data_IF_158810195646
#
_entry.id   IF_158810195646
#
_cell.length_a   1.000
_cell.length_b   1.000
_cell.length_c   1.000
_cell.angle_alpha   90.00
_cell.angle_beta   90.00
_cell.angle_gamma   90.00
#
_symmetry.space_group_name_H-M   'P 1'
#
loop_
_entity.id
_entity.type
_entity.pdbx_description
1 polymer ?
#
# COMPACT_ATOMS: atom_id res chain seq x y z
N UNK A 1 36.04 29.89 21.70
CA UNK A 1 34.64 29.24 21.29
C UNK A 1 34.16 28.31 21.88
N UNK A 2 32.90 28.88 22.14
CA UNK A 2 31.80 26.99 22.53
C UNK A 2 31.55 26.79 21.38
N UNK A 3 31.95 25.65 20.97
CA UNK A 3 31.35 24.67 20.14
C UNK A 3 29.78 24.85 19.61
N UNK A 4 29.43 25.21 18.61
CA UNK A 4 27.96 25.61 18.59
C UNK A 4 27.14 24.32 18.82
N UNK A 5 26.25 24.33 19.29
CA UNK A 5 25.25 22.71 19.61
C UNK A 5 24.72 21.87 18.42
N UNK A 6 25.11 21.19 18.04
CA UNK A 6 24.80 20.46 17.02
C UNK A 6 23.72 20.43 16.67
N UNK A 7 23.07 20.50 15.00
CA UNK A 7 21.59 20.18 14.72
C UNK A 7 21.36 18.92 13.94
N UNK A 8 20.79 18.21 14.90
CA UNK A 8 20.43 16.58 14.14
C UNK A 8 19.36 16.14 13.14
N UNK A 9 19.52 15.82 12.22
CA UNK A 9 18.12 14.95 11.37
C UNK A 9 17.94 13.46 11.35
N UNK A 10 17.16 12.70 11.98
CA UNK A 10 16.73 11.04 11.51
C UNK A 10 15.92 11.03 11.02
N UNK A 11 16.23 10.27 10.23
CA UNK A 11 14.93 9.30 9.27
C UNK A 11 14.68 7.96 10.12
N UNK A 12 13.38 7.48 10.24
CA UNK A 12 12.69 6.33 10.50
C UNK A 12 12.43 6.11 9.21
N UNK A 13 12.48 4.38 9.72
CA UNK A 13 11.37 2.98 8.70
C UNK A 13 11.05 2.69 9.95
N UNK A 14 9.45 3.27 10.31
CA UNK A 14 8.77 1.74 10.63
C UNK A 14 8.27 0.78 9.77
N UNK A 15 8.76 -0.06 10.38
CA UNK A 15 8.45 -1.49 9.00
C UNK A 15 6.59 -1.99 9.54
N UNK A 16 6.06 -2.37 8.51
CA UNK A 16 5.06 -3.26 8.77
C UNK A 16 5.19 -4.23 9.84
N UNK A 17 4.40 -4.49 10.88
CA UNK A 17 4.62 -5.04 12.42
C UNK A 17 5.05 -3.81 13.10
N UNK A 18 5.07 -2.66 13.17
CA UNK A 18 6.09 -2.27 14.10
C UNK A 18 4.98 -1.45 14.87
N UNK A 19 5.04 -2.30 16.25
CA UNK A 19 3.97 -1.55 17.27
C UNK A 19 3.86 0.00 17.46
N UNK A 20 2.20 0.41 17.84
CA UNK A 20 1.94 1.76 17.80
C UNK A 20 1.62 1.61 19.44
N UNK A 21 1.46 3.11 20.03
CA UNK A 21 1.08 3.86 21.25
C UNK A 21 -0.14 3.21 21.90
N UNK A 22 -1.21 3.55 21.23
CA UNK A 22 -2.91 3.10 21.58
C UNK A 22 -3.03 1.52 21.29
N UNK A 23 -1.66 0.91 20.61
CA UNK A 23 -1.74 -0.34 20.85
C UNK A 23 -2.08 -0.63 19.16
N UNK A 24 -2.24 -2.47 18.96
CA UNK A 24 -1.73 -2.52 17.14
C UNK A 24 -0.59 -2.42 17.05
N UNK A 25 -0.34 -2.41 15.34
CA UNK A 25 0.82 -2.62 14.41
C UNK A 25 0.45 -2.02 13.39
N UNK A 26 1.92 -1.11 13.10
CA UNK A 26 1.80 -0.70 11.74
C UNK A 26 1.54 -1.69 10.29
N UNK A 27 0.41 -1.40 9.82
CA UNK A 27 0.07 -2.62 8.51
C UNK A 27 1.38 -2.09 7.45
N UNK A 28 0.94 -1.42 6.79
CA UNK A 28 1.63 -0.43 5.63
C UNK A 28 3.67 -0.49 5.87
N UNK A 29 3.96 0.32 7.28
CA UNK A 29 4.82 0.89 7.77
C UNK A 29 4.47 2.86 8.02
N UNK A 30 5.86 3.06 8.29
CA UNK A 30 5.35 4.39 8.04
C UNK A 30 6.89 5.20 7.97
N UNK A 31 7.05 6.17 6.95
CA UNK A 31 8.66 6.69 6.73
C UNK A 31 8.06 8.11 7.30
N UNK A 32 8.96 8.71 8.23
CA UNK A 32 9.00 10.24 8.82
C UNK A 32 10.69 10.63 9.26
N UNK A 33 10.29 12.29 9.53
CA UNK A 33 11.67 12.98 9.58
C UNK A 33 11.34 12.97 11.44
N UNK A 34 12.82 13.56 11.80
CA UNK A 34 12.59 13.86 13.01
C UNK A 34 13.80 14.81 13.24
N UNK A 35 14.00 15.73 13.75
CA UNK A 35 15.00 16.42 14.39
C UNK A 35 14.84 17.12 15.48
N UNK A 36 16.67 17.31 16.13
CA UNK A 36 16.64 17.31 17.18
C UNK A 36 17.62 18.79 17.79
N UNK A 37 17.45 19.42 18.15
CA UNK A 37 18.80 20.61 18.52
C UNK A 37 18.56 20.88 20.40
N UNK A 38 19.28 20.79 20.95
CA UNK A 38 19.43 20.72 22.65
C UNK A 38 18.69 20.13 23.18
N UNK A 39 17.63 20.28 23.76
CA UNK A 39 16.35 19.74 24.32
C UNK A 39 14.87 19.59 23.51
N UNK A 40 14.80 20.15 22.17
CA UNK A 40 14.04 20.32 21.70
C UNK A 40 14.01 18.86 20.02
N UNK A 41 12.74 18.58 20.51
CA UNK A 41 13.20 17.68 19.38
C UNK A 41 11.44 17.30 18.52
N UNK A 42 11.70 17.27 17.75
CA UNK A 42 10.04 17.30 16.49
C UNK A 42 9.75 16.35 15.84
N UNK A 43 9.08 14.93 15.42
CA UNK A 43 8.87 14.20 14.60
C UNK A 43 8.09 14.88 13.35
N UNK A 44 8.10 14.77 12.08
CA UNK A 44 7.17 14.76 11.02
C UNK A 44 7.09 13.85 10.25
N UNK A 45 6.00 13.54 10.21
CA UNK A 45 5.09 12.42 9.27
C UNK A 45 4.00 12.93 8.72
N UNK A 46 3.61 12.47 7.60
CA UNK A 46 2.25 12.52 6.68
C UNK A 46 1.67 11.19 6.51
N UNK A 47 0.01 11.48 6.78
CA UNK A 47 -0.52 10.25 7.35
C UNK A 47 -2.14 11.32 7.00
N UNK A 48 -3.05 10.19 6.90
CA UNK A 48 -4.72 11.06 6.63
C UNK A 48 -5.25 11.74 7.99
N UNK A 49 -5.47 12.49 7.52
CA UNK A 49 -6.64 13.13 8.60
C UNK A 49 -7.92 12.23 9.33
N UNK A 50 -8.27 11.86 10.33
CA UNK A 50 -9.42 11.49 10.61
C UNK A 50 -9.46 10.51 10.41
N UNK A 51 -10.51 9.33 10.59
CA UNK A 51 -11.13 8.17 10.68
C UNK A 51 -11.57 8.37 9.36
N UNK A 52 -11.50 7.66 7.76
CA UNK A 52 -12.25 8.14 6.74
C UNK A 52 -13.38 7.19 6.98
N UNK A 53 -14.20 8.21 7.03
CA UNK A 53 -15.93 7.67 7.35
C UNK A 53 -16.38 7.08 5.92
N UNK A 54 -16.04 5.32 5.81
CA UNK A 54 -16.60 5.25 4.39
C UNK A 54 -16.76 5.95 3.20
N UNK A 55 -16.71 5.12 2.43
CA UNK A 55 -17.69 5.76 0.65
C UNK A 55 -16.63 6.65 -0.16
N UNK A 56 -15.84 7.34 0.56
CA UNK A 56 -15.02 8.56 -0.40
C UNK A 56 -13.63 9.10 0.12
N UNK A 57 -12.60 8.28 -0.85
CA UNK A 57 -10.98 8.26 -0.64
C UNK A 57 -10.72 9.38 -1.51
N UNK A 58 -11.45 9.91 -2.58
CA UNK A 58 -11.10 10.96 -3.52
C UNK A 58 -10.47 12.38 -2.60
N UNK A 59 -10.56 12.50 -1.56
CA UNK A 59 -10.52 13.87 -0.87
C UNK A 59 -10.03 13.44 0.58
N UNK A 60 -9.34 12.78 0.80
CA UNK A 60 -9.05 12.33 1.87
C UNK A 60 -7.65 13.24 2.02
N UNK A 61 -7.70 14.76 3.33
CA UNK A 61 -7.19 15.60 3.27
C UNK A 61 -5.68 14.95 4.12
N UNK A 62 -4.53 14.92 3.77
CA UNK A 62 -3.57 14.44 4.37
C UNK A 62 -2.99 15.52 5.53
N UNK A 63 -2.55 15.53 6.26
CA UNK A 63 -2.16 15.90 7.66
C UNK A 63 -0.76 15.63 8.20
N UNK A 64 0.16 16.48 8.32
CA UNK A 64 1.55 16.65 8.95
C UNK A 64 1.21 15.89 10.72
N UNK A 65 1.71 14.73 11.03
CA UNK A 65 2.04 14.19 12.35
C UNK A 65 2.98 14.89 13.02
N UNK A 66 2.84 15.29 13.97
CA UNK A 66 3.84 16.30 14.92
C UNK A 66 4.48 14.92 16.65
N UNK A 67 3.61 13.94 16.12
CA UNK A 67 3.43 12.75 17.06
C UNK A 67 3.92 11.20 16.89
N UNK A 68 4.73 11.02 15.47
CA UNK A 68 5.35 10.02 15.05
C UNK A 68 6.43 9.56 16.05
N UNK A 69 7.24 10.13 16.76
CA UNK A 69 8.26 9.82 17.85
C UNK A 69 7.24 9.23 19.31
N UNK A 70 6.10 9.66 19.72
CA UNK A 70 5.40 8.96 20.30
C UNK A 70 4.67 7.88 20.44
N UNK A 71 4.21 7.69 18.91
CA UNK A 71 3.55 6.58 18.16
C UNK A 71 4.13 5.47 17.71
N UNK A 72 5.37 5.43 17.13
CA UNK A 72 5.46 4.21 16.55
C UNK A 72 6.94 4.10 17.76
N UNK A 73 6.56 2.43 17.88
CA UNK A 73 7.84 1.78 19.28
C UNK A 73 9.11 1.14 18.25
N UNK A 74 10.00 1.70 18.54
CA UNK A 74 11.21 0.82 18.10
C UNK A 74 11.38 0.13 16.37
N UNK A 75 10.93 1.67 15.81
CA UNK A 75 11.23 1.71 14.36
C UNK A 75 12.34 0.74 14.15
N UNK A 76 11.92 -0.50 12.84
CA UNK A 76 13.08 -1.07 12.51
C UNK A 76 14.45 -0.17 12.33
N UNK A 77 14.71 0.82 11.45
CA UNK A 77 15.89 1.45 10.85
C UNK A 77 15.71 2.93 11.40
N UNK A 78 16.51 3.47 11.52
CA UNK A 78 16.34 5.06 11.95
C UNK A 78 17.92 4.98 11.40
N UNK A 79 18.20 6.30 10.73
CA UNK A 79 19.97 7.31 10.53
C UNK A 79 20.07 8.49 10.86
N UNK A 80 20.40 8.97 11.57
CA UNK A 80 20.99 10.09 12.28
C UNK A 80 22.12 10.95 11.57
N UNK A 81 21.62 11.82 11.62
CA UNK A 81 22.56 12.55 10.87
C UNK A 81 22.98 14.25 11.21
N UNK A 82 24.40 14.54 11.59
CA UNK A 82 24.43 16.10 11.72
C UNK A 82 23.97 16.82 10.45
N UNK A 83 23.19 17.69 10.71
CA UNK A 83 23.19 18.48 9.64
C UNK A 83 23.43 20.21 9.89
N UNK A 84 23.47 20.98 8.77
CA UNK A 84 23.73 22.30 8.87
C UNK A 84 22.15 23.10 9.76
N UNK A 85 22.71 24.31 10.22
CA UNK A 85 21.02 25.12 10.86
C UNK A 85 20.37 25.41 9.71
N UNK A 86 20.73 25.65 8.32
CA UNK A 86 19.96 25.81 7.09
C UNK A 86 19.46 24.53 6.68
N UNK A 87 19.70 23.45 6.94
CA UNK A 87 19.30 22.30 6.56
C UNK A 87 17.91 22.23 7.62
N UNK A 88 18.31 21.97 8.44
CA UNK A 88 17.36 22.07 10.16
C UNK A 88 16.26 22.99 10.30
N UNK A 89 16.58 24.13 9.50
CA UNK A 89 15.25 25.11 9.62
C UNK A 89 14.48 24.63 8.32
N UNK A 90 15.21 24.47 7.42
CA UNK A 90 14.36 23.71 5.82
C UNK A 90 13.23 22.75 5.99
N UNK A 91 14.08 22.14 6.98
CA UNK A 91 12.97 20.95 6.90
C UNK A 91 11.94 21.00 8.39
N UNK A 92 11.97 21.74 8.80
CA UNK A 92 10.91 22.42 9.80
C UNK A 92 10.27 23.48 9.29
N UNK A 93 10.59 24.14 7.91
CA UNK A 93 9.67 25.18 7.20
C UNK A 93 8.83 24.30 6.34
N UNK A 94 9.66 23.30 5.68
CA UNK A 94 8.84 22.49 4.73
C UNK A 94 7.74 21.81 5.60
N UNK A 95 8.23 20.91 6.76
CA UNK A 95 7.21 20.32 7.19
C UNK A 95 5.72 21.53 8.28
N UNK A 96 5.75 22.46 8.36
CA UNK A 96 5.16 23.55 9.02
C UNK A 96 3.72 24.01 7.73
N UNK A 97 4.37 23.93 6.65
CA UNK A 97 3.48 24.56 5.46
C UNK A 97 3.78 23.42 4.32
N UNK A 98 3.68 22.19 4.09
CA UNK A 98 4.00 21.74 2.56
C UNK A 98 3.74 22.09 1.33
N UNK A 99 2.05 22.54 1.44
CA UNK A 99 1.23 23.06 0.35
C UNK A 99 2.20 24.53 -0.27
N UNK A 100 3.10 25.37 0.50
CA UNK A 100 3.39 26.04 -0.16
C UNK A 100 4.75 26.12 -0.72
N UNK A 101 5.31 24.67 -0.45
CA UNK A 101 6.26 24.23 -1.26
C UNK A 101 6.05 23.35 -2.59
N UNK A 102 4.72 23.46 -2.40
CA UNK A 102 4.41 22.78 -3.78
C UNK A 102 3.78 21.22 -3.27
N UNK A 103 3.48 20.35 -2.70
CA UNK A 103 3.72 19.19 -2.19
C UNK A 103 2.18 19.65 -1.82
N UNK A 104 1.63 18.40 -2.40
CA UNK A 104 0.47 18.08 -2.51
C UNK A 104 -0.36 17.88 -1.23
N UNK A 105 -1.43 18.21 -0.66
CA UNK A 105 -1.66 17.72 0.62
C UNK A 105 -3.16 16.79 0.92
N UNK A 106 -3.42 16.10 -0.77
CA UNK A 106 -3.92 15.17 -0.94
C UNK A 106 -3.56 13.82 -0.15
N UNK A 107 -3.59 12.59 1.26
CA UNK A 107 -3.44 12.13 0.97
C UNK A 107 -3.49 10.52 0.38
N UNK A 108 -2.31 10.30 -0.70
CA UNK A 108 -2.58 8.94 -1.48
C UNK A 108 -2.17 7.51 -1.18
N UNK A 109 -1.97 6.28 -0.59
CA UNK A 109 -1.08 5.93 -0.10
C UNK A 109 0.54 4.96 -0.80
N UNK A 110 0.08 5.43 -2.12
CA UNK A 110 0.47 5.19 -3.37
C UNK A 110 0.91 6.15 -4.52
N UNK A 111 0.70 7.49 -4.06
CA UNK A 111 1.29 8.70 -5.27
C UNK A 111 1.79 9.98 -4.31
N UNK A 112 1.50 10.50 -3.11
CA UNK A 112 1.74 11.20 -2.03
C UNK A 112 1.27 10.68 -0.36
N UNK A 113 2.51 9.91 -0.61
CA UNK A 113 2.35 9.10 0.84
C UNK A 113 3.71 9.56 2.10
N UNK A 114 3.47 9.08 3.59
CA UNK A 114 4.77 9.64 4.17
C UNK A 114 6.22 9.36 3.81
N UNK A 115 6.86 8.32 2.34
CA UNK A 115 7.92 8.52 1.68
C UNK A 115 7.70 9.68 0.94
N UNK A 116 6.84 10.13 0.32
CA UNK A 116 6.95 11.35 -0.80
C UNK A 116 6.79 12.73 0.25
N UNK A 117 5.99 12.45 1.16
CA UNK A 117 6.48 13.68 1.76
C UNK A 117 7.92 13.66 2.78
N UNK A 118 8.46 13.07 2.99
CA UNK A 118 9.59 12.35 3.92
C UNK A 118 11.13 12.89 2.28
N UNK A 119 11.09 11.95 1.79
CA UNK A 119 11.74 13.00 0.53
C UNK A 119 11.50 14.29 -0.13
N UNK A 120 10.42 14.67 -0.46
CA UNK A 120 10.23 16.60 -1.04
C UNK A 120 10.99 17.06 0.30
N UNK A 121 10.41 16.85 1.65
CA UNK A 121 11.36 17.70 2.78
C UNK A 121 12.80 17.72 2.96
N UNK A 122 13.41 16.37 2.52
CA UNK A 122 14.88 15.97 2.35
C UNK A 122 15.23 17.22 1.17
N UNK A 123 14.84 16.82 -0.09
CA UNK A 123 15.10 17.81 -1.56
C UNK A 123 15.32 18.90 -0.90
N UNK A 124 13.93 19.52 -0.31
CA UNK A 124 13.73 21.20 0.13
C UNK A 124 15.00 21.29 0.61
N UNK A 125 15.52 21.12 1.77
CA UNK A 125 16.54 21.04 2.85
C UNK A 125 17.76 20.89 1.84
N UNK A 126 18.21 20.19 0.27
CA UNK A 126 19.59 20.10 -0.21
C UNK A 126 19.67 18.50 -0.30
N UNK A 127 19.43 17.94 0.60
CA UNK A 127 19.80 16.35 0.93
C UNK A 127 19.24 15.24 0.32
N UNK A 128 19.86 15.23 -1.12
CA UNK A 128 19.40 14.39 -2.50
C UNK A 128 20.23 12.99 -2.22
N UNK A 129 19.04 12.02 -2.72
CA UNK A 129 19.68 10.69 -3.30
C UNK A 129 20.83 10.85 -4.02
N UNK A 130 21.55 10.23 -3.97
CA UNK A 130 22.96 10.11 -4.79
C UNK A 130 22.66 8.86 -5.45
N UNK A 131 23.17 8.59 -7.03
CA UNK A 131 23.24 7.58 -7.86
C UNK A 131 24.89 7.58 -8.01
N UNK A 132 25.07 6.60 -9.06
CA UNK A 132 26.62 6.31 -9.66
C UNK A 132 26.95 7.63 -10.65
N UNK A 133 25.46 8.09 -10.64
CA UNK A 133 25.52 9.36 -12.13
C UNK A 133 25.91 10.78 -11.58
N UNK A 134 24.97 11.03 -10.22
CA UNK A 134 25.32 12.01 -9.08
C UNK A 134 23.86 12.25 -8.72
N UNK A 135 23.51 13.30 -8.42
CA UNK A 135 22.43 13.01 -7.11
C UNK A 135 20.76 13.09 -7.82
N UNK A 136 19.54 12.65 -7.79
CA UNK A 136 18.59 12.99 -8.56
C UNK A 136 17.73 14.04 -7.84
N UNK A 137 17.33 15.01 -8.74
CA UNK A 137 16.81 16.11 -7.75
C UNK A 137 14.96 15.55 -8.20
N UNK A 138 13.90 15.59 -7.38
CA UNK A 138 12.58 15.13 -7.48
C UNK A 138 12.30 13.49 -7.30
N UNK A 139 13.43 12.85 -6.83
CA UNK A 139 13.29 11.50 -6.35
C UNK A 139 11.88 11.84 -5.25
N UNK A 140 10.88 10.96 -5.33
CA UNK A 140 9.48 11.26 -4.29
C UNK A 140 9.61 9.33 -3.36
N UNK A 141 10.52 8.41 -4.04
CA UNK A 141 10.37 7.67 -3.45
C UNK A 141 10.40 6.06 -3.69
N UNK A 142 10.62 4.98 -3.03
CA UNK A 142 9.51 3.44 -3.29
C UNK A 142 8.58 3.30 -2.15
N UNK A 143 7.07 2.99 -2.68
CA UNK A 143 6.04 3.09 -1.93
C UNK A 143 6.05 2.31 -0.42
N UNK A 144 7.28 1.35 -0.91
CA UNK A 144 7.32 0.80 0.04
C UNK A 144 8.58 1.06 1.21
N UNK A 145 7.96 1.13 2.35
CA UNK A 145 8.43 1.82 3.28
C UNK A 145 10.46 1.45 3.13
N UNK A 146 10.54 0.05 4.15
CA UNK A 146 11.91 -0.72 3.69
C UNK A 146 12.57 -0.64 2.63
N UNK A 147 12.05 -0.23 1.42
CA UNK A 147 12.80 -0.34 0.11
C UNK A 147 13.56 0.92 0.30
N UNK A 148 13.58 2.37 0.82
CA UNK A 148 14.30 3.35 0.90
C UNK A 148 15.24 2.98 1.58
N UNK A 149 15.26 2.02 2.65
CA UNK A 149 16.48 1.87 2.99
C UNK A 149 17.75 2.25 2.65
N UNK A 150 18.16 1.68 1.56
CA UNK A 150 19.59 1.53 0.47
C UNK A 150 19.76 3.28 0.24
N UNK A 151 18.86 3.87 -0.23
CA UNK A 151 18.69 5.10 -0.47
C UNK A 151 19.43 5.77 0.81
N UNK A 152 19.20 5.87 1.68
CA UNK A 152 18.74 6.72 3.08
C UNK A 152 20.18 6.14 3.89
N UNK A 153 20.72 5.01 3.44
CA UNK A 153 22.07 5.09 3.86
C UNK A 153 22.73 5.25 3.17
N UNK A 154 22.73 5.77 1.59
CA UNK A 154 23.74 6.72 0.65
C UNK A 154 23.63 8.28 0.57
N UNK A 155 22.99 8.70 1.20
CA UNK A 155 22.38 10.25 1.97
C UNK A 155 24.51 10.65 2.20
N UNK A 156 24.37 11.84 1.67
CA UNK A 156 25.30 12.43 2.40
C UNK A 156 25.44 13.29 3.59
N UNK A 157 26.14 13.19 4.65
CA UNK A 157 25.84 14.40 5.97
C UNK A 157 26.82 15.31 5.11
N UNK A 158 26.61 16.26 5.63
CA UNK A 158 27.61 17.89 5.18
C UNK A 158 28.76 17.70 6.79
N UNK A 159 28.22 16.81 7.07
CA UNK A 159 29.51 16.35 8.26
C UNK A 159 30.06 15.10 8.51
N UNK A 160 30.74 14.68 6.91
CA UNK A 160 31.46 13.36 7.06
C UNK A 160 31.59 12.54 8.28
N UNK A 161 32.48 13.15 9.12
CA UNK A 161 33.58 12.76 10.44
C UNK A 161 32.63 13.05 11.48
N UNK A 162 31.58 13.66 11.54
CA UNK A 162 30.37 13.85 13.04
C UNK A 162 30.23 12.11 13.37
N UNK A 163 30.89 12.30 14.95
CA UNK A 163 30.32 10.99 15.67
C UNK A 163 28.91 10.99 15.93
N UNK A 164 28.11 12.22 15.72
CA UNK A 164 26.70 12.25 15.51
C UNK A 164 25.68 11.18 14.81
N UNK A 165 26.59 11.30 13.46
CA UNK A 165 26.61 10.32 12.32
C UNK A 165 26.18 8.74 12.86
N UNK A 166 24.77 7.98 13.01
CA UNK A 166 24.51 6.91 13.24
C UNK A 166 23.38 6.01 12.72
N UNK A 167 23.53 5.39 13.09
CA UNK A 167 22.68 4.15 11.87
C UNK A 167 22.32 3.16 13.15
N UNK A 168 20.50 2.67 13.58
CA UNK A 168 20.12 2.06 14.17
C UNK A 168 19.26 1.49 13.71
N UNK A 169 19.84 -0.31 13.47
CA UNK A 169 18.41 -1.45 13.00
C UNK A 169 18.36 -2.22 14.20
N UNK A 170 16.99 -2.05 14.79
CA UNK A 170 16.03 -2.87 15.66
C UNK A 170 16.23 -4.46 15.15
N UNK A 171 15.80 -5.07 15.50
CA UNK A 171 15.22 -6.17 15.10
C UNK A 171 13.77 -6.29 14.67
N UNK A 172 13.64 -6.94 13.34
CA UNK A 172 12.33 -7.24 12.84
C UNK A 172 10.88 -7.49 13.81
N UNK A 173 10.24 -6.66 13.81
CA UNK A 173 8.97 -7.17 14.77
C UNK A 173 8.67 -8.26 14.63
N UNK A 174 7.99 -9.18 15.34
CA UNK A 174 7.36 -10.07 14.69
C UNK A 174 5.73 -9.85 14.23
N UNK A 175 5.93 -10.11 13.00
CA UNK A 175 5.24 -10.43 11.97
C UNK A 175 4.01 -11.15 12.04
N UNK A 176 3.07 -11.03 12.00
CA UNK A 176 1.56 -11.94 11.70
C UNK A 176 2.32 -12.31 9.41
N UNK A 177 1.54 -13.06 9.55
CA UNK A 177 1.95 -13.90 8.71
C UNK A 177 1.57 -12.70 6.92
N UNK A 178 0.66 -11.52 7.62
CA UNK A 178 0.09 -11.12 6.57
C UNK A 178 1.38 -9.63 6.61
N UNK A 179 2.35 -9.24 7.33
CA UNK A 179 3.31 -7.99 7.19
C UNK A 179 4.29 -8.72 6.25
N UNK A 180 4.91 -9.89 6.37
CA UNK A 180 5.75 -10.58 5.97
C UNK A 180 5.25 -10.11 4.45
N UNK A 181 4.25 -10.38 3.82
CA UNK A 181 3.74 -10.62 2.40
C UNK A 181 3.65 -9.25 2.08
N UNK A 182 3.24 -8.01 2.67
CA UNK A 182 3.25 -6.99 2.26
C UNK A 182 4.71 -6.41 2.44
N UNK A 183 5.75 -6.84 3.20
CA UNK A 183 7.05 -6.19 2.92
C UNK A 183 7.93 -6.99 2.23
N UNK A 184 8.08 -8.35 2.34
CA UNK A 184 9.55 -8.57 1.35
C UNK A 184 8.98 -9.34 0.06
N UNK A 185 8.08 -8.87 -1.08
CA UNK A 185 7.80 -9.69 -2.51
C UNK A 185 9.02 -9.46 -3.04
N UNK A 186 10.57 -9.44 -3.19
CA UNK A 186 10.93 -9.98 -4.03
C UNK A 186 11.05 -11.43 -5.18
N UNK A 187 9.98 -12.08 -4.47
CA UNK A 187 9.39 -13.09 -5.19
C UNK A 187 8.06 -13.49 -6.25
N UNK A 188 8.16 -13.27 -7.55
CA UNK A 188 7.10 -13.38 -8.17
C UNK A 188 6.74 -14.91 -8.09
N UNK A 189 5.48 -14.44 -7.72
CA UNK A 189 4.86 -15.85 -8.01
C UNK A 189 4.96 -16.71 -9.02
N UNK A 190 5.54 -17.93 -9.26
CA UNK A 190 5.68 -18.60 -10.42
C UNK A 190 4.15 -19.30 -10.11
N UNK A 191 3.73 -19.48 -11.24
CA UNK A 191 2.48 -20.18 -11.11
C UNK A 191 2.19 -21.59 -11.34
N UNK A 192 3.64 -22.46 -11.37
CA UNK A 192 4.17 -23.54 -11.35
C UNK A 192 4.34 -24.27 -10.16
N UNK A 193 3.86 -23.07 -8.49
CA UNK A 193 4.13 -23.77 -7.53
C UNK A 193 3.01 -23.79 -6.84
N UNK A 194 2.04 -23.44 -7.25
CA UNK A 194 0.13 -23.51 -6.54
C UNK A 194 0.34 -24.79 -7.24
N UNK A 195 0.16 -25.22 -8.08
CA UNK A 195 0.41 -26.31 -8.31
C UNK A 195 0.95 -27.57 -7.67
N UNK A 196 1.49 -27.48 -6.16
CA UNK A 196 2.24 -28.54 -5.46
C UNK A 196 1.40 -28.76 -4.65
N UNK A 197 0.85 -28.15 -4.20
CA UNK A 197 -0.25 -28.20 -3.21
C UNK A 197 -1.85 -28.90 -3.04
N UNK A 198 -2.35 -29.05 -4.43
CA UNK A 198 -3.23 -29.84 -5.15
C UNK A 198 -5.01 -29.29 -4.91
N UNK A 199 -4.39 -27.80 -4.17
CA UNK A 199 -5.49 -26.66 -4.78
C UNK A 199 -5.57 -26.06 -5.67
N UNK A 200 -6.59 -26.50 -6.88
CA UNK A 200 -6.89 -25.60 -8.11
C UNK A 200 -7.74 -24.26 -7.62
N UNK A 201 -6.98 -22.96 -8.22
CA UNK A 201 -7.09 -22.03 -8.14
C UNK A 201 -8.34 -21.96 -8.36
N UNK A 202 -9.42 -20.78 -8.60
CA UNK A 202 -10.53 -20.55 -8.66
C UNK A 202 -10.15 -20.08 -9.83
N UNK A 203 -11.60 -20.42 -11.07
CA UNK A 203 -11.60 -20.09 -12.45
C UNK A 203 -11.59 -18.89 -12.55
N UNK A 204 -12.22 -17.66 -11.83
CA UNK A 204 -12.57 -16.38 -11.83
C UNK A 204 -10.75 -15.95 -11.71
N UNK A 205 -10.45 -16.09 -10.27
CA UNK A 205 -8.99 -15.50 -10.11
C UNK A 205 -8.06 -15.76 -11.53
N UNK A 206 -7.98 -16.94 -12.13
CA UNK A 206 -7.00 -17.24 -13.50
C UNK A 206 -7.47 -16.13 -14.66
N UNK A 207 -8.89 -15.89 -14.30
CA UNK A 207 -9.49 -15.20 -15.89
C UNK A 207 -9.48 -13.57 -15.63
N UNK A 208 -9.47 -13.43 -14.26
CA UNK A 208 -9.15 -11.90 -13.65
C UNK A 208 -7.48 -11.41 -13.98
N UNK A 209 -6.64 -12.37 -13.95
CA UNK A 209 -5.21 -12.45 -14.13
C UNK A 209 -4.64 -12.07 -15.34
N UNK A 210 -5.66 -12.60 -16.71
CA UNK A 210 -5.60 -12.64 -17.76
C UNK A 210 -5.87 -11.63 -18.26
N UNK A 211 -7.22 -11.10 -17.85
CA UNK A 211 -8.02 -9.83 -18.03
C UNK A 211 -7.22 -8.73 -17.68
N UNK A 212 -6.42 -8.10 -16.37
CA UNK A 212 -5.84 -7.48 -16.04
C UNK A 212 -4.21 -7.29 -16.96
N UNK A 213 -3.44 -8.53 -17.21
CA UNK A 213 -2.31 -8.60 -17.78
C UNK A 213 -2.91 -8.11 -19.26
N UNK A 214 -3.91 -7.96 -20.14
CA UNK A 214 -4.28 -7.80 -21.38
C UNK A 214 -4.24 -6.06 -20.91
N UNK A 215 -5.38 -5.55 -20.21
CA UNK A 215 -5.48 -4.44 -19.86
C UNK A 215 -3.60 -3.28 -19.24
N UNK A 216 -2.63 -4.27 -18.80
CA UNK A 216 -1.33 -3.43 -18.22
C UNK A 216 -0.65 -3.04 -19.59
N UNK A 217 -0.89 -4.68 -20.67
CA UNK A 217 -0.20 -4.41 -21.68
C UNK A 217 -0.86 -2.78 -22.22
N UNK A 218 -2.21 -3.04 -22.62
CA UNK A 218 -2.75 -1.88 -23.30
C UNK A 218 -2.77 -0.21 -22.69
N UNK A 219 -2.02 -0.68 -21.67
CA UNK A 219 -0.85 0.63 -20.97
C UNK A 219 0.47 0.66 -20.95
N UNK A 220 0.55 0.01 -22.10
CA UNK A 220 2.20 -0.06 -21.56
C UNK A 220 3.09 -0.59 -20.66
N UNK A 221 2.50 -0.96 -19.73
CA UNK A 221 2.88 -1.36 -18.32
C UNK A 221 3.58 -3.02 -18.32
N UNK A 222 4.45 -3.34 -17.63
CA UNK A 222 4.67 -4.71 -17.08
C UNK A 222 3.64 -5.30 -15.91
N UNK A 223 3.13 -6.48 -15.61
CA UNK A 223 2.16 -6.84 -14.64
C UNK A 223 2.86 -6.92 -13.20
N UNK A 224 2.36 -5.85 -12.61
CA UNK A 224 3.30 -5.91 -11.28
C UNK A 224 2.37 -5.95 -9.81
N UNK A 225 2.60 -6.16 -8.69
CA UNK A 225 1.85 -6.56 -7.40
C UNK A 225 0.26 -5.17 -7.42
N UNK A 226 0.42 -4.28 -7.91
CA UNK A 226 -0.88 -3.74 -8.34
C UNK A 226 -1.86 -4.60 -8.71
N UNK A 227 -1.41 -4.66 -10.33
CA UNK A 227 -1.92 -5.81 -11.05
C UNK A 227 -2.42 -7.07 -10.35
N UNK A 228 -1.67 -7.59 -9.70
CA UNK A 228 -2.14 -9.00 -8.50
C UNK A 228 -3.21 -8.51 -8.02
N UNK A 229 -3.39 -7.56 -7.23
CA UNK A 229 -4.40 -7.33 -6.14
C UNK A 229 -5.31 -6.91 -6.64
N UNK A 230 -5.33 -6.10 -8.43
CA UNK A 230 -6.97 -5.49 -9.09
C UNK A 230 -7.37 -7.15 -9.55
N UNK A 231 -6.75 -7.83 -9.94
CA UNK A 231 -7.27 -9.41 -10.40
C UNK A 231 -7.79 -9.97 -9.38
N UNK A 232 -7.18 -10.11 -8.03
CA UNK A 232 -7.65 -10.49 -7.07
C UNK A 232 -8.89 -10.27 -6.84
N UNK A 233 -9.07 -8.92 -6.80
CA UNK A 233 -10.10 -8.08 -5.95
C UNK A 233 -11.07 -8.12 -7.04
N UNK A 234 -10.91 -7.93 -8.29
CA UNK A 234 -11.76 -8.36 -9.48
C UNK A 234 -12.42 -9.70 -9.63
N UNK A 235 -11.95 -11.00 -9.39
CA UNK A 235 -12.31 -11.96 -9.01
C UNK A 235 -13.29 -12.14 -7.46
N UNK A 236 -12.91 -11.72 -6.58
CA UNK A 236 -13.78 -11.51 -5.33
C UNK A 236 -15.53 -10.58 -5.88
N UNK A 237 -14.86 -9.58 -6.60
CA UNK A 237 -16.30 -8.70 -6.74
C UNK A 237 -16.81 -9.19 -7.80
N UNK A 238 -16.63 -9.72 -8.87
CA UNK A 238 -16.92 -10.86 -10.13
C UNK A 238 -17.93 -11.99 -9.35
N UNK A 239 -17.00 -12.50 -8.48
CA UNK A 239 -17.86 -14.09 -7.57
C UNK A 239 -19.19 -13.16 -6.71
N UNK A 240 -18.85 -12.15 -6.03
CA UNK A 240 -19.99 -11.43 -5.13
C UNK A 240 -21.04 -10.86 -6.02
N UNK A 241 -21.07 -10.36 -6.90
CA UNK A 241 -22.14 -10.20 -7.90
C UNK A 241 -22.83 -11.38 -8.75
N UNK A 242 -22.18 -12.41 -8.45
CA UNK A 242 -23.05 -13.25 -9.27
C UNK A 242 -22.53 -13.16 -10.74
N UNK A 243 -21.40 -13.07 -10.99
CA UNK A 243 -20.57 -13.35 -11.90
C UNK A 243 -19.99 -14.74 -12.42
N UNK A 244 -20.27 -15.41 -13.37
CA UNK A 244 -19.89 -16.87 -13.14
C UNK A 244 -18.61 -16.95 -13.79
N UNK A 245 -17.90 -16.28 -14.83
CA UNK A 245 -16.98 -15.73 -15.27
C UNK A 245 -16.43 -14.58 -15.50
N UNK A 246 -15.08 -14.10 -16.15
CA UNK A 246 -14.61 -13.10 -16.32
C UNK A 246 -13.85 -12.78 -17.60
N UNK A 247 -14.83 -12.04 -18.61
CA UNK A 247 -14.53 -11.94 -20.20
C UNK A 247 -13.06 -10.51 -20.05
N UNK A 248 -13.88 -9.64 -19.54
CA UNK A 248 -12.79 -7.95 -19.66
C UNK A 248 -12.73 -7.71 -18.42
N UNK A 249 -11.43 -6.64 -18.24
CA UNK A 249 -11.32 -6.26 -16.49
C UNK A 249 -10.80 -4.76 -17.52
N UNK A 250 -11.59 -3.31 -17.61
CA UNK A 250 -11.65 -2.39 -17.91
C UNK A 250 -11.81 -1.22 -17.24
N UNK A 251 -11.25 -0.25 -17.39
CA UNK A 251 -11.23 1.14 -16.23
C UNK A 251 -11.94 2.40 -17.11
N UNK A 252 -12.54 2.78 -15.60
CA UNK A 252 -13.26 3.99 -16.51
C UNK A 252 -12.95 5.31 -17.66
N UNK A 253 -13.50 5.89 -18.57
CA UNK A 253 -12.85 6.43 -19.45
C UNK A 253 -13.55 7.78 -18.60
N UNK A 254 -12.92 8.85 -19.27
CA UNK A 254 -13.02 10.35 -18.82
C UNK A 254 -14.65 10.57 -19.24
N UNK A 255 -15.12 11.02 -18.19
CA UNK A 255 -16.70 11.32 -18.31
C UNK A 255 -16.91 12.93 -17.28
N UNK A 256 -18.11 13.95 -17.54
CA UNK A 256 -18.37 14.83 -16.39
C UNK A 256 -18.14 14.83 -14.91
N UNK A 257 -18.17 13.50 -14.57
CA UNK A 257 -18.07 12.95 -13.19
C UNK A 257 -17.52 11.79 -12.93
N UNK A 258 -16.65 11.19 -13.63
CA UNK A 258 -15.60 10.29 -12.85
C UNK A 258 -14.16 10.19 -13.95
N UNK A 259 -13.24 10.30 -13.79
CA UNK A 259 -11.86 10.53 -14.23
C UNK A 259 -11.48 8.76 -14.89
N UNK A 260 -10.70 9.28 -15.76
CA UNK A 260 -9.64 7.92 -16.35
C UNK A 260 -9.13 7.32 -15.02
N UNK A 261 -10.07 6.14 -15.01
CA UNK A 261 -9.14 4.89 -14.38
C UNK A 261 -9.48 4.97 -13.00
N UNK A 262 -10.57 5.85 -13.04
CA UNK A 262 -10.67 5.79 -11.33
C UNK A 262 -11.72 4.72 -10.72
N UNK A 263 -12.25 4.35 -11.97
CA UNK A 263 -13.47 2.86 -11.80
C UNK A 263 -12.87 1.53 -12.63
N UNK A 264 -12.73 0.70 -11.73
CA UNK A 264 -12.52 -0.65 -12.69
C UNK A 264 -13.56 -1.44 -13.14
N UNK A 265 -14.23 -1.72 -14.03
CA UNK A 265 -15.35 -3.01 -14.35
C UNK A 265 -14.83 -4.14 -14.58
N UNK A 266 -15.42 -5.42 -14.00
CA UNK A 266 -15.21 -6.48 -14.20
C UNK A 266 -16.23 -6.94 -15.11
N UNK A 267 -16.07 -7.74 -16.44
CA UNK A 267 -17.48 -7.77 -17.71
C UNK A 267 -17.62 -9.05 -17.61
N UNK A 268 -18.59 -9.60 -17.30
CA UNK A 268 -19.23 -10.88 -18.26
C UNK A 268 -19.87 -11.05 -19.21
N UNK A 269 -19.17 -11.32 -21.04
CA UNK A 269 -19.71 -11.01 -21.73
C UNK A 269 -18.89 -10.20 -22.88
N UNK A 270 -19.69 -9.92 -23.98
CA UNK A 270 -19.06 -8.84 -24.85
C UNK A 270 -18.89 -7.63 -24.56
N UNK A 271 -18.05 -6.23 -24.86
CA UNK A 271 -17.91 -5.47 -24.20
C UNK A 271 -19.68 -4.30 -24.79
N UNK A 272 -19.68 -4.75 -26.18
CA UNK A 272 -20.43 -4.53 -27.46
C UNK A 272 -21.91 -5.17 -27.37
N UNK A 273 -22.16 -6.21 -26.29
CA UNK A 273 -23.11 -6.61 -26.00
C UNK A 273 -24.15 -6.13 -25.11
N UNK A 274 -25.07 -5.88 -24.92
CA UNK A 274 -26.24 -5.15 -24.09
C UNK A 274 -26.55 -5.62 -23.17
N UNK A 275 -26.47 -7.45 -23.02
CA UNK A 275 -26.73 -8.31 -22.17
C UNK A 275 -25.67 -8.91 -21.76
N UNK A 276 -24.06 -8.12 -21.80
CA UNK A 276 -23.55 -7.77 -20.75
C UNK A 276 -23.75 -7.87 -18.99
N UNK A 277 -23.37 -8.76 -18.36
CA UNK A 277 -23.13 -8.35 -16.84
C UNK A 277 -22.36 -7.48 -16.37
N UNK A 278 -21.91 -6.69 -15.82
CA UNK A 278 -20.93 -6.19 -14.97
C UNK A 278 -20.84 -5.85 -13.36
N UNK A 279 -19.53 -5.53 -13.11
CA UNK A 279 -19.36 -5.41 -11.33
C UNK A 279 -18.54 -4.20 -11.41
N UNK A 280 -18.87 -3.15 -10.65
CA UNK A 280 -17.62 -1.70 -10.23
C UNK A 280 -17.13 -1.86 -8.87
N UNK A 281 -16.06 -2.05 -9.13
CA UNK A 281 -15.19 -1.07 -7.75
C UNK A 281 -14.15 0.28 -7.65
N UNK A 282 -14.18 1.30 -6.93
CA UNK A 282 -12.79 2.27 -6.94
C UNK A 282 -11.57 1.20 -7.63
N UNK A 283 -10.64 1.65 -8.29
CA UNK A 283 -9.69 0.88 -8.98
C UNK A 283 -8.83 1.33 -7.39
N UNK A 284 -8.75 2.31 -6.41
CA UNK A 284 -8.02 2.25 -5.11
C UNK A 284 -8.35 1.56 -4.56
N UNK A 285 -9.47 0.81 -4.13
CA UNK A 285 -10.33 -0.46 -3.54
C UNK A 285 -9.57 -1.12 -3.96
N UNK A 286 -9.39 -1.79 -5.31
CA UNK A 286 -9.20 -3.50 -5.44
C UNK A 286 -7.45 -3.62 -5.09
N UNK A 287 -6.84 -2.34 -5.46
CA UNK A 287 -5.25 -2.10 -4.97
C UNK A 287 -5.08 -1.73 -3.64
N UNK A 288 -6.04 -0.89 -3.26
CA UNK A 288 -5.26 -0.74 -1.33
C UNK A 288 -5.54 -2.23 -0.89
N UNK A 289 -6.31 -3.09 -0.94
CA UNK A 289 -6.60 -4.59 -0.86
C UNK A 289 -5.64 -5.69 -0.39
N UNK A 290 -5.18 -6.26 0.45
CA UNK A 290 -3.97 -7.46 -0.26
C UNK A 290 -4.42 -8.22 -1.31
N UNK A 291 -3.76 -9.10 -1.94
CA UNK A 291 -4.45 -10.15 -3.25
C UNK A 291 -5.49 -11.22 -2.27
N UNK A 292 -4.44 -11.66 -1.20
CA UNK A 292 -4.61 -12.97 -0.59
C UNK A 292 -6.05 -12.52 0.69
N UNK A 293 -6.35 -11.64 1.03
CA UNK A 293 -7.79 -11.11 1.55
C UNK A 293 -8.98 -11.40 0.86
N UNK A 294 -8.90 -10.59 -0.87
CA UNK A 294 -9.78 -10.81 -1.66
C UNK A 294 -9.87 -12.53 -2.35
N UNK A 295 -8.44 -13.36 -2.63
CA UNK A 295 -8.63 -14.68 -2.77
C UNK A 295 -9.29 -15.57 -1.25
N UNK A 296 -9.00 -15.30 -0.01
CA UNK A 296 -9.77 -15.31 0.89
C UNK A 296 -11.35 -15.39 0.87
N UNK A 297 -11.63 -14.13 0.56
CA UNK A 297 -13.44 -14.21 0.46
C UNK A 297 -13.67 -14.86 -0.80
N UNK A 298 -13.25 -14.90 -1.97
CA UNK A 298 -13.41 -15.49 -2.89
C UNK A 298 -13.24 -17.02 -2.88
N UNK A 299 -12.41 -17.56 -1.83
CA UNK A 299 -12.51 -19.27 -1.46
C UNK A 299 -14.16 -19.34 -0.59
N UNK A 300 -14.37 -18.22 0.55
CA UNK A 300 -15.45 -18.66 1.60
C UNK A 300 -16.47 -18.19 0.83
N UNK A 301 -16.98 -17.82 0.25
CA UNK A 301 -17.82 -17.61 -1.48
C UNK A 301 -18.05 -18.73 -2.07
N UNK A 302 -17.43 -19.33 -2.66
CA UNK A 302 -17.17 -20.58 -3.17
C UNK A 302 -17.54 -21.79 -2.65
N UNK A 303 -16.77 -22.09 -1.41
CA UNK A 303 -17.49 -22.92 -0.48
C UNK A 303 -19.21 -23.39 0.12
N UNK A 304 -19.37 -21.61 0.57
CA UNK A 304 -21.10 -21.22 0.70
C UNK A 304 -21.97 -21.74 -0.40
N UNK A 305 -21.62 -21.05 -1.40
CA UNK A 305 -22.09 -21.61 -2.33
C UNK A 305 -22.31 -23.36 -2.84
N UNK A 306 -20.99 -23.50 -2.69
CA UNK A 306 -21.10 -25.76 -2.91
C UNK A 306 -21.80 -26.73 -2.18
N UNK A 307 -21.91 -25.43 -0.70
CA UNK A 307 -22.64 -26.17 0.14
C UNK A 307 -24.79 -26.25 0.08
N UNK A 308 -24.85 -25.13 -0.33
CA UNK A 308 -26.49 -25.20 -0.88
C UNK A 308 -26.86 -26.38 -1.72
N UNK A 309 -26.33 -26.54 -2.63
CA UNK A 309 -27.06 -27.68 -3.43
C UNK A 309 -27.21 -28.70 -2.44
N UNK A 310 -26.68 -29.15 -1.98
CA UNK A 310 -26.35 -30.87 -0.65
C UNK A 310 -27.41 -30.68 0.28
N UNK A 311 -27.42 -29.40 0.70
CA UNK A 311 -28.63 -29.68 1.87
C UNK A 311 -30.34 -29.42 1.31
N UNK A 312 -30.23 -29.05 0.24
CA UNK A 312 -31.38 -29.38 -0.21
C UNK A 312 -31.40 -30.24 -0.95
N UNK A 313 -30.62 -31.16 -0.89
CA UNK A 313 -31.29 -32.46 -1.50
C UNK A 313 -31.37 -33.45 -0.20
N UNK A 314 -30.47 -33.55 0.64
CA UNK A 314 -30.73 -33.79 1.88
C UNK A 314 -32.44 -34.14 2.68
N UNK A 315 -32.58 -32.39 2.26
CA UNK A 315 -34.12 -32.30 2.63
C UNK A 315 -35.38 -32.65 1.95
N UNK A 316 -34.92 -32.46 0.98
CA UNK A 316 -35.80 -33.54 -0.24
C UNK A 316 -36.21 -35.07 -0.32
N UNK A 317 -34.60 -35.62 0.16
CA UNK A 317 -34.87 -37.07 0.59
C UNK A 317 -35.37 -37.67 1.84
N UNK A 318 -35.25 -36.31 3.18
CA UNK A 318 -35.61 -36.29 4.61
C UNK A 318 -37.25 -36.38 4.34
N UNK A 319 -37.91 -35.81 3.70
CA UNK A 319 -39.46 -35.52 3.09
C UNK A 319 -40.28 -36.49 2.36
N UNK A 320 -39.44 -37.25 1.76
CA UNK A 320 -40.16 -38.44 1.22
C UNK A 320 -41.44 -39.20 1.03
N UNK A 321 -42.30 -39.56 1.24
CA UNK A 321 -43.17 -40.58 1.95
C UNK A 321 -43.27 -41.33 1.66
N UNK A 322 -42.87 -42.48 3.40
CA UNK A 322 -43.41 -43.57 3.23
C UNK A 322 -44.40 -44.35 2.41
N UNK A 323 -44.73 -44.52 1.24
CA UNK A 323 -45.21 -45.38 1.26
C UNK A 323 -45.70 -46.32 1.58
N UNK A 324 -47.01 -46.56 2.40
CA UNK A 324 -47.25 -48.13 3.24
C UNK A 324 -48.42 -48.81 2.25
N UNK A 325 -47.83 -50.06 1.56
CA UNK A 325 -49.19 -50.69 0.71
C UNK A 325 -49.83 -52.14 1.89
N UNK A 326 -50.76 -51.85 1.78
CA UNK A 326 -51.86 -52.64 1.54
C UNK A 326 -51.88 -54.06 2.17
#
# INVERSE_FOLDING_TARGET
MAKEEPYLLTIYLASPGTPLKEGGTSLAGHMYLGTSHRDVQESFGFAPSGRSRGGDSDDTPGEVSGKDFENYKDPYYSRTLEVTKDQYDKIREFAADPAKHGFDMKYDAFANSCVDFSWAALNYAGLHRQTVLGGIKGYEGEPKVLHNEPEIRQLRPPFLDSELNKEVLNPMPERDVWQHILSDNDRHPDPGRAIADGTSPDPLYRQAEEAVRRLEQGLGREYDDNSARLAASSAHLARDNGLSRIDHIVLSENTASTRHGENVFVVEGALNDPAHKMAQMKTGDAIAQPAEHSLAQLQSLRETQQQSPQQEQQREQSNAPQHRMV
#
